data_IF_164232598513
#
_entry.id   IF_164232598513
#
_cell.length_a   1.000
_cell.length_b   1.000
_cell.length_c   1.000
_cell.angle_alpha   90.00
_cell.angle_beta   90.00
_cell.angle_gamma   90.00
#
_symmetry.space_group_name_H-M   'P 1'
#
loop_
_entity.id
_entity.type
_entity.pdbx_description
1 polymer ?
#
# COMPACT_ATOMS: atom_id res chain seq x y z
N UNK A 1 37.11 -38.41 34.71
CA UNK A 1 35.49 -38.63 34.02
C UNK A 1 35.22 -37.40 34.09
N UNK A 2 35.57 -36.51 33.03
CA UNK A 2 35.33 -36.30 31.45
C UNK A 2 34.46 -35.55 30.97
N UNK A 3 34.97 -34.38 30.97
CA UNK A 3 34.58 -32.70 30.36
C UNK A 3 33.94 -33.22 29.35
N UNK A 4 32.59 -33.14 28.94
CA UNK A 4 31.97 -33.35 27.55
C UNK A 4 32.42 -32.14 26.71
N UNK A 5 33.40 -32.03 26.03
CA UNK A 5 33.53 -31.15 24.79
C UNK A 5 32.31 -30.82 24.23
N UNK A 6 31.59 -29.65 24.72
CA UNK A 6 30.04 -29.27 23.49
C UNK A 6 30.61 -29.52 21.52
N UNK A 7 30.23 -30.59 21.22
CA UNK A 7 30.40 -30.78 20.04
C UNK A 7 29.68 -29.49 18.96
N UNK A 8 30.55 -29.54 17.91
CA UNK A 8 29.89 -28.23 17.12
C UNK A 8 28.84 -28.46 16.31
N UNK A 9 27.77 -27.27 16.70
CA UNK A 9 26.40 -27.31 15.78
C UNK A 9 26.21 -28.10 14.44
N UNK A 10 25.75 -28.65 14.11
CA UNK A 10 25.45 -29.37 12.76
C UNK A 10 25.34 -28.73 11.95
N UNK A 11 25.98 -28.60 11.07
CA UNK A 11 25.59 -27.50 9.52
C UNK A 11 24.30 -27.74 8.61
N UNK A 12 23.87 -27.34 8.84
CA UNK A 12 22.30 -27.60 7.50
C UNK A 12 22.59 -27.73 6.19
N UNK A 13 22.23 -28.86 5.83
CA UNK A 13 22.34 -28.87 4.90
C UNK A 13 21.45 -28.32 3.78
N UNK A 14 21.76 -27.73 2.35
CA UNK A 14 21.08 -27.18 1.30
C UNK A 14 20.93 -27.96 0.14
N UNK A 15 19.35 -27.77 -0.13
CA UNK A 15 18.78 -28.71 -1.11
C UNK A 15 17.99 -27.52 -2.04
N UNK A 16 18.34 -28.29 -3.08
CA UNK A 16 16.78 -27.22 -4.12
C UNK A 16 15.94 -28.32 -4.88
N UNK A 17 15.01 -27.59 -5.40
CA UNK A 17 13.83 -28.72 -5.53
C UNK A 17 12.96 -27.98 -6.28
N UNK A 18 11.98 -28.43 -7.21
CA UNK A 18 10.56 -27.76 -7.33
C UNK A 18 9.57 -28.16 -6.56
N UNK A 19 8.64 -27.41 -6.02
CA UNK A 19 7.79 -27.95 -5.26
C UNK A 19 6.70 -28.92 -5.13
N UNK A 20 6.77 -29.98 -4.87
CA UNK A 20 6.02 -31.35 -5.13
C UNK A 20 4.26 -30.68 -5.14
N UNK A 21 4.23 -29.70 -4.17
CA UNK A 21 2.34 -29.07 -4.04
C UNK A 21 2.62 -27.78 -3.02
N UNK A 22 1.50 -27.06 -3.32
CA UNK A 22 1.73 -25.86 -2.85
C UNK A 22 1.33 -25.64 -1.44
N UNK A 23 1.41 -26.93 -0.37
CA UNK A 23 0.96 -26.69 0.93
C UNK A 23 2.47 -25.42 1.98
N UNK A 24 3.61 -25.64 1.23
CA UNK A 24 5.15 -25.70 1.88
C UNK A 24 5.05 -23.82 1.96
N UNK A 25 4.91 -23.12 3.01
CA UNK A 25 5.17 -21.79 3.41
C UNK A 25 6.48 -21.49 3.60
N UNK A 26 6.92 -20.22 3.08
CA UNK A 26 8.86 -19.91 3.31
C UNK A 26 8.42 -19.31 4.23
N UNK A 27 10.00 -19.94 4.95
CA UNK A 27 10.15 -19.29 6.28
C UNK A 27 11.03 -18.09 6.47
N UNK A 28 11.25 -17.34 5.21
CA UNK A 28 11.86 -16.07 5.00
C UNK A 28 10.57 -14.78 5.14
N UNK A 29 9.63 -15.13 3.92
CA UNK A 29 8.56 -14.30 4.11
C UNK A 29 6.49 -14.69 4.31
N UNK A 30 6.79 -16.03 5.10
CA UNK A 30 5.53 -16.61 5.54
C UNK A 30 4.68 -16.78 4.66
N UNK A 31 4.68 -16.32 3.30
CA UNK A 31 3.74 -16.52 1.99
C UNK A 31 3.78 -17.98 1.72
N UNK A 32 3.13 -18.43 0.74
CA UNK A 32 2.84 -19.73 0.26
C UNK A 32 3.94 -20.09 -0.79
N UNK A 33 4.37 -21.24 -1.62
CA UNK A 33 5.04 -21.72 -2.39
C UNK A 33 4.74 -22.82 -3.34
N UNK A 34 3.99 -21.87 -4.23
CA UNK A 34 3.46 -22.85 -5.55
C UNK A 34 3.89 -23.88 -5.92
N UNK A 35 3.02 -24.99 -6.00
CA UNK A 35 3.09 -26.34 -6.87
C UNK A 35 3.88 -25.97 -8.08
N UNK A 36 5.07 -26.18 -8.13
CA UNK A 36 5.80 -26.28 -9.55
C UNK A 36 7.17 -25.46 -9.35
N UNK A 37 7.05 -24.24 -8.27
CA UNK A 37 7.70 -23.51 -8.30
C UNK A 37 9.31 -23.56 -7.84
N UNK A 38 10.44 -23.27 -7.84
CA UNK A 38 11.98 -23.55 -7.54
C UNK A 38 11.86 -23.34 -6.46
N UNK A 39 12.17 -23.59 -5.17
CA UNK A 39 12.73 -23.56 -3.63
C UNK A 39 13.51 -24.26 -3.10
N UNK A 40 14.04 -23.52 -2.53
CA UNK A 40 15.83 -24.17 -1.38
C UNK A 40 15.03 -24.15 -0.04
N UNK A 41 15.71 -25.66 0.46
CA UNK A 41 15.47 -26.37 1.73
C UNK A 41 16.56 -26.35 2.47
N UNK A 42 17.07 -25.54 3.41
CA UNK A 42 17.95 -25.84 4.76
C UNK A 42 17.29 -26.74 5.48
N UNK A 43 17.77 -28.34 5.53
CA UNK A 43 17.54 -29.34 6.65
C UNK A 43 18.55 -29.08 7.63
N UNK A 44 18.07 -29.26 8.86
CA UNK A 44 18.84 -29.78 10.23
C UNK A 44 18.26 -30.85 10.56
N UNK A 45 19.47 -31.82 11.23
CA UNK A 45 19.08 -32.94 12.62
C UNK A 45 18.45 -32.45 13.27
N UNK A 46 17.54 -32.83 13.79
CA UNK A 46 17.35 -32.50 15.72
C UNK A 46 18.16 -33.92 16.31
N UNK A 47 18.34 -33.49 17.78
CA UNK A 47 19.09 -34.37 18.63
C UNK A 47 18.17 -35.75 18.64
N UNK A 48 16.88 -35.56 18.48
CA UNK A 48 16.13 -36.84 18.41
C UNK A 48 16.09 -37.76 17.25
N UNK A 49 16.66 -37.18 16.53
CA UNK A 49 17.21 -38.24 14.58
C UNK A 49 16.02 -37.96 13.64
N UNK A 50 15.28 -36.58 13.70
CA UNK A 50 14.54 -36.73 13.00
C UNK A 50 15.10 -35.25 12.08
N UNK A 51 14.81 -35.41 10.73
CA UNK A 51 15.19 -34.09 9.81
C UNK A 51 14.05 -33.32 9.69
N UNK A 52 14.43 -31.91 9.88
CA UNK A 52 13.48 -31.00 9.62
C UNK A 52 14.14 -29.92 8.56
N UNK A 53 13.05 -29.89 7.62
CA UNK A 53 13.30 -28.83 6.29
C UNK A 53 12.76 -27.55 6.33
N UNK A 54 13.48 -26.56 6.18
CA UNK A 54 12.79 -25.27 6.36
C UNK A 54 12.50 -24.75 4.87
N UNK A 55 11.69 -24.60 4.16
CA UNK A 55 11.70 -23.96 2.71
C UNK A 55 11.33 -23.12 3.04
N UNK A 56 12.45 -22.16 1.88
CA UNK A 56 12.21 -20.99 1.75
C UNK A 56 12.14 -20.14 -0.02
N UNK A 57 11.75 -19.59 -0.96
CA UNK A 57 11.41 -19.32 -2.00
C UNK A 57 12.84 -18.84 -2.30
N UNK A 58 13.75 -18.86 -3.87
CA UNK A 58 15.03 -18.80 -4.13
C UNK A 58 15.34 -16.76 -3.49
N UNK A 59 14.66 -16.79 -3.95
CA UNK A 59 14.71 -14.97 -3.29
C UNK A 59 15.14 -15.01 -1.43
N UNK A 60 14.37 -15.53 -1.08
CA UNK A 60 13.84 -15.79 0.40
C UNK A 60 15.09 -16.36 1.47
N UNK A 61 16.02 -17.17 0.49
CA UNK A 61 17.04 -17.86 1.26
C UNK A 61 17.98 -17.24 2.02
N UNK A 62 18.39 -17.37 3.21
CA UNK A 62 19.08 -16.58 4.04
C UNK A 62 20.57 -17.37 3.77
N UNK A 63 21.13 -17.08 3.01
CA UNK A 63 22.39 -17.40 2.27
C UNK A 63 23.46 -16.96 3.36
N UNK A 64 23.25 -15.92 4.02
CA UNK A 64 24.46 -15.67 5.51
C UNK A 64 23.68 -16.35 6.59
N UNK A 65 22.91 -17.12 6.49
CA UNK A 65 22.70 -18.03 7.70
C UNK A 65 23.31 -19.76 7.19
N UNK A 66 22.84 -19.79 5.80
CA UNK A 66 23.16 -21.29 5.48
C UNK A 66 23.66 -20.58 3.97
N UNK A 67 25.05 -21.01 4.10
CA UNK A 67 25.90 -20.59 2.99
C UNK A 67 25.51 -22.05 1.92
N UNK A 68 25.48 -21.24 0.37
CA UNK A 68 25.01 -22.48 -0.62
C UNK A 68 26.40 -23.19 -1.21
N UNK A 69 27.34 -22.79 -0.52
CA UNK A 69 28.89 -23.48 -1.38
C UNK A 69 29.24 -23.50 -2.52
N UNK A 70 29.67 -24.31 -3.29
CA UNK A 70 29.66 -24.18 -4.93
C UNK A 70 28.18 -24.75 -5.31
N UNK A 71 27.69 -24.18 -6.11
CA UNK A 71 25.82 -24.43 -6.48
C UNK A 71 25.89 -25.67 -6.80
N UNK A 72 26.73 -26.65 -7.98
CA UNK A 72 26.74 -27.32 -7.91
C UNK A 72 27.05 -28.93 -6.70
N UNK A 73 27.30 -28.27 -5.90
CA UNK A 73 27.38 -29.41 -4.47
C UNK A 73 26.01 -29.00 -4.02
N UNK A 74 24.75 -28.24 -4.30
CA UNK A 74 23.62 -28.15 -3.67
C UNK A 74 22.73 -29.54 -3.97
N UNK A 75 22.04 -30.20 -2.80
CA UNK A 75 21.41 -31.41 -3.10
C UNK A 75 20.53 -30.95 -4.19
N UNK A 76 20.23 -31.93 -5.43
CA UNK A 76 19.14 -31.53 -6.13
C UNK A 76 19.32 -30.56 -7.27
N UNK A 77 20.55 -29.86 -7.44
CA UNK A 77 20.95 -28.99 -8.56
C UNK A 77 20.94 -29.50 -10.00
N UNK A 78 21.32 -30.93 -10.16
CA UNK A 78 21.24 -31.94 -11.32
C UNK A 78 20.00 -32.48 -11.97
N UNK A 79 18.48 -31.93 -11.24
CA UNK A 79 17.51 -32.17 -11.50
C UNK A 79 16.77 -30.84 -11.81
N UNK A 80 17.14 -29.94 -12.02
CA UNK A 80 16.28 -28.44 -12.13
C UNK A 80 17.03 -28.48 -13.77
N UNK A 81 16.05 -27.52 -14.37
CA UNK A 81 15.92 -27.03 -15.94
C UNK A 81 17.51 -26.17 -15.91
N UNK A 82 18.12 -26.29 -16.82
CA UNK A 82 19.80 -25.42 -17.17
C UNK A 82 18.94 -23.41 -17.05
N UNK A 83 18.17 -23.02 -17.81
CA UNK A 83 17.76 -22.09 -17.17
C UNK A 83 17.69 -21.37 -15.88
N UNK A 84 16.82 -21.98 -15.02
CA UNK A 84 16.69 -22.19 -13.49
C UNK A 84 18.32 -22.55 -12.63
N UNK A 85 18.93 -23.12 -13.22
CA UNK A 85 20.68 -23.63 -12.73
C UNK A 85 21.56 -22.01 -13.36
N UNK A 86 21.03 -21.44 -14.72
CA UNK A 86 21.60 -19.82 -14.30
C UNK A 86 21.31 -19.05 -13.23
N UNK A 87 19.79 -18.90 -12.81
CA UNK A 87 19.50 -18.42 -11.75
C UNK A 87 19.93 -18.33 -10.26
N UNK A 88 20.22 -19.48 -10.33
CA UNK A 88 21.21 -19.93 -9.16
C UNK A 88 22.41 -19.84 -8.85
N UNK A 89 23.51 -19.94 -9.93
CA UNK A 89 24.47 -19.23 -10.20
C UNK A 89 24.75 -17.93 -9.99
N UNK A 90 23.81 -17.15 -10.34
CA UNK A 90 23.47 -15.33 -10.22
C UNK A 90 23.62 -14.92 -9.01
N UNK A 91 22.84 -15.63 -8.34
CA UNK A 91 22.59 -15.82 -6.56
C UNK A 91 23.54 -16.05 -5.91
N UNK A 92 24.53 -17.13 -6.16
CA UNK A 92 26.17 -17.15 -5.31
C UNK A 92 26.63 -16.40 -6.01
N UNK A 93 26.92 -15.78 -7.02
CA UNK A 93 28.13 -14.46 -7.55
C UNK A 93 27.39 -13.06 -6.79
N UNK A 94 26.19 -12.99 -6.31
CA UNK A 94 25.24 -11.84 -5.89
C UNK A 94 26.09 -11.59 -4.34
N UNK A 95 25.76 -13.31 -3.85
CA UNK A 95 26.15 -12.99 -2.58
C UNK A 95 27.72 -13.46 -1.66
N UNK A 96 28.55 -13.61 -2.90
CA UNK A 96 30.33 -13.58 -2.81
C UNK A 96 30.60 -12.27 -2.38
N UNK A 97 29.73 -10.94 -3.71
CA UNK A 97 30.13 -9.85 -3.68
C UNK A 97 29.64 -8.72 -2.23
N UNK A 98 28.72 -9.62 -1.60
CA UNK A 98 28.39 -8.82 -0.08
C UNK A 98 29.50 -9.45 0.58
N UNK A 99 29.99 -10.63 1.10
CA UNK A 99 30.80 -10.87 1.81
C UNK A 99 32.43 -10.48 1.63
N UNK A 100 32.83 -9.76 0.67
CA UNK A 100 33.94 -9.52 0.32
C UNK A 100 34.24 -8.17 0.95
N UNK A 101 32.86 -7.51 1.32
CA UNK A 101 33.24 -6.08 1.71
C UNK A 101 33.02 -5.56 3.37
N UNK A 102 33.99 -6.53 4.24
CA UNK A 102 33.89 -5.93 5.66
C UNK A 102 35.36 -6.50 5.80
N UNK A 103 36.48 -5.92 6.45
CA UNK A 103 37.48 -5.79 6.99
C UNK A 103 38.13 -4.58 7.18
N UNK A 104 39.38 -4.27 8.77
CA UNK A 104 38.49 -3.83 9.53
C UNK A 104 39.44 -2.59 10.18
N UNK A 105 38.52 -1.77 11.13
CA UNK A 105 39.61 -0.64 11.88
C UNK A 105 38.71 -0.55 13.46
N UNK A 106 40.22 -0.61 14.18
CA UNK A 106 39.80 -0.46 15.55
C UNK A 106 39.43 0.67 16.50
N UNK A 107 38.65 0.62 17.32
CA UNK A 107 38.66 0.94 18.62
C UNK A 107 38.61 2.73 18.64
N UNK A 108 38.32 3.20 20.52
CA UNK A 108 38.18 2.73 21.28
C UNK A 108 37.00 3.39 22.22
N UNK A 109 35.94 2.28 23.26
CA UNK A 109 34.69 2.52 24.23
C UNK A 109 35.61 3.20 25.21
N UNK A 110 34.72 4.17 25.70
CA UNK A 110 35.21 4.44 27.44
C UNK A 110 33.86 3.85 28.00
N UNK A 111 33.98 3.09 29.56
CA UNK A 111 33.56 2.41 30.63
C UNK A 111 32.96 3.48 30.95
N UNK A 112 32.22 3.44 32.11
CA UNK A 112 31.45 3.44 33.20
C UNK A 112 31.11 1.95 34.09
N UNK A 113 30.99 1.96 35.35
CA UNK A 113 30.21 0.93 36.16
C UNK A 113 29.67 1.48 36.93
N UNK A 114 28.79 0.73 37.91
CA UNK A 114 28.48 0.71 39.10
C UNK A 114 27.16 0.70 39.33
N UNK A 115 26.62 -0.60 39.50
CA UNK A 115 25.85 -1.72 40.93
C UNK A 115 24.49 -1.17 41.08
N UNK A 116 24.07 -2.31 41.29
CA UNK A 116 22.69 -2.38 42.17
C UNK A 116 22.57 -2.20 43.39
N UNK A 117 21.64 -1.86 43.93
CA UNK A 117 21.17 -2.58 45.26
C UNK A 117 19.76 -3.42 45.13
N UNK A 118 19.54 -4.33 46.24
CA UNK A 118 18.95 -5.21 46.49
C UNK A 118 16.82 -5.06 46.84
N UNK A 119 16.50 -5.39 46.60
CA UNK A 119 14.50 -5.85 46.70
C UNK A 119 14.53 -5.53 47.80
N UNK A 120 13.23 -4.63 48.06
CA UNK A 120 12.11 -4.85 48.80
C UNK A 120 10.61 -4.70 48.31
N UNK A 121 9.47 -5.02 48.66
CA UNK A 121 8.71 -5.58 47.91
C UNK A 121 7.03 -5.29 47.54
N UNK A 122 6.35 -4.65 46.47
CA UNK A 122 5.48 -4.85 46.21
C UNK A 122 4.57 -4.01 45.28
N UNK A 123 4.19 -3.99 44.15
CA UNK A 123 3.54 -3.82 43.32
C UNK A 123 3.06 -2.57 43.11
N UNK A 124 3.77 -1.82 41.09
CA UNK A 124 3.17 -1.00 40.45
C UNK A 124 3.51 -1.02 39.63
N UNK A 125 2.92 -1.07 38.20
CA UNK A 125 3.75 -1.44 36.93
C UNK A 125 4.40 -0.04 36.54
N UNK A 126 5.37 0.17 35.84
CA UNK A 126 6.03 1.47 35.47
C UNK A 126 6.02 1.68 33.99
N UNK A 127 5.38 3.23 33.57
CA UNK A 127 4.87 3.50 32.29
C UNK A 127 6.25 4.07 31.62
N UNK A 128 5.99 3.60 30.70
CA UNK A 128 6.90 4.39 29.25
C UNK A 128 6.36 4.57 27.88
N UNK A 129 6.95 5.38 27.24
CA UNK A 129 6.92 6.15 26.17
C UNK A 129 7.68 5.94 24.93
N UNK A 130 7.37 5.42 23.87
CA UNK A 130 8.24 5.18 22.46
C UNK A 130 7.76 5.52 20.97
N UNK A 131 8.30 5.83 20.41
CA UNK A 131 8.32 5.18 18.69
C UNK A 131 7.84 3.75 18.80
N UNK A 132 6.96 2.54 18.03
CA UNK A 132 7.01 1.17 17.75
C UNK A 132 8.08 1.15 17.18
N UNK A 133 8.75 -0.01 17.49
CA UNK A 133 10.04 -0.23 16.30
C UNK A 133 9.49 -1.10 15.54
N UNK A 134 8.59 -1.87 15.75
CA UNK A 134 7.84 -2.39 14.69
C UNK A 134 6.25 -2.68 14.76
N UNK A 135 5.34 -3.13 13.39
CA UNK A 135 4.13 -3.08 13.46
C UNK A 135 3.52 -4.42 14.27
N UNK A 136 4.59 -4.69 15.33
CA UNK A 136 3.89 -6.61 15.82
C UNK A 136 3.19 -5.85 17.21
N UNK A 137 3.13 -4.92 17.93
CA UNK A 137 2.53 -4.28 18.93
C UNK A 137 0.86 -3.96 18.65
N UNK A 138 0.20 -4.66 19.40
CA UNK A 138 -1.45 -4.15 19.40
C UNK A 138 -1.71 -3.83 20.35
N UNK A 139 -2.20 -2.24 20.02
CA UNK A 139 -3.01 -1.65 21.34
C UNK A 139 -4.47 -2.31 22.27
N UNK A 140 -4.04 -2.62 23.78
CA UNK A 140 -4.58 -3.86 24.49
C UNK A 140 -6.28 -3.10 25.04
N UNK A 141 -6.07 -1.21 24.38
CA UNK A 141 -7.21 -0.87 24.42
C UNK A 141 -8.47 -1.49 23.43
N UNK A 142 -7.99 -1.09 22.62
CA UNK A 142 -8.87 -1.07 21.04
C UNK A 142 -8.68 -2.34 20.12
N UNK A 143 -7.60 -2.97 20.77
CA UNK A 143 -7.16 -4.33 19.77
C UNK A 143 -6.60 -4.16 18.55
N UNK A 144 -6.61 -2.89 17.88
CA UNK A 144 -5.51 -2.81 16.56
C UNK A 144 -4.02 -2.73 16.93
N UNK A 145 -3.67 -2.78 15.83
CA UNK A 145 -2.15 -3.31 15.63
C UNK A 145 -1.63 -1.37 15.32
N UNK A 146 -0.59 -1.21 16.26
CA UNK A 146 0.53 -0.09 16.74
C UNK A 146 0.88 -0.15 15.44
N UNK A 147 0.74 0.73 14.36
CA UNK A 147 1.83 0.84 13.33
C UNK A 147 3.56 1.54 13.64
N UNK A 148 4.66 0.71 13.03
CA UNK A 148 5.87 1.54 13.13
C UNK A 148 6.26 2.79 13.04
N UNK A 149 6.61 3.32 13.93
CA UNK A 149 6.87 4.92 14.06
C UNK A 149 5.89 5.88 14.73
N UNK A 150 5.00 5.28 14.90
CA UNK A 150 3.47 5.63 15.91
C UNK A 150 4.27 5.51 17.39
N UNK A 151 3.38 6.71 17.75
CA UNK A 151 3.98 7.04 19.72
C UNK A 151 3.18 5.69 20.09
N UNK A 152 3.93 5.16 21.22
CA UNK A 152 2.63 4.35 22.38
C UNK A 152 3.32 4.24 23.58
N UNK A 153 2.19 4.26 24.24
CA UNK A 153 2.50 3.86 25.60
C UNK A 153 2.30 2.58 26.35
N UNK A 154 3.76 2.10 27.00
CA UNK A 154 4.22 0.67 27.75
C UNK A 154 3.71 0.72 29.12
N UNK A 155 2.92 -0.41 29.27
CA UNK A 155 2.51 -0.40 31.21
C UNK A 155 3.25 -1.50 31.08
N UNK A 156 4.48 -1.87 32.04
CA UNK A 156 5.20 -2.67 32.01
C UNK A 156 4.74 -3.94 33.87
N UNK A 157 4.65 -4.85 33.30
CA UNK A 157 3.83 -6.00 34.77
C UNK A 157 5.41 -6.78 34.83
N UNK A 158 5.94 -6.85 35.91
CA UNK A 158 7.06 -8.32 36.28
C UNK A 158 6.36 -9.66 36.86
N UNK A 159 6.62 -10.52 35.84
CA UNK A 159 6.02 -12.17 36.22
C UNK A 159 7.37 -12.51 37.28
N UNK A 160 7.30 -12.62 38.80
CA UNK A 160 8.05 -13.33 39.50
C UNK A 160 8.89 -14.94 38.78
N UNK A 161 8.10 -14.86 37.84
CA UNK A 161 8.76 -16.48 36.78
C UNK A 161 10.01 -15.94 35.73
N UNK A 162 10.46 -14.60 35.91
CA UNK A 162 11.59 -13.80 34.93
C UNK A 162 11.23 -13.04 33.78
N UNK A 163 9.30 -13.37 33.33
CA UNK A 163 9.06 -12.74 32.46
C UNK A 163 8.82 -11.44 32.28
N UNK A 164 9.69 -10.30 31.42
CA UNK A 164 8.48 -8.58 31.75
C UNK A 164 7.60 -9.11 30.52
N UNK A 165 6.71 -8.58 30.62
CA UNK A 165 5.63 -8.26 29.66
C UNK A 165 5.25 -6.88 29.73
N UNK A 166 5.05 -6.09 28.70
CA UNK A 166 4.29 -4.60 28.53
C UNK A 166 3.54 -4.97 27.63
N UNK A 167 2.49 -3.87 27.83
CA UNK A 167 0.63 -3.93 27.75
C UNK A 167 1.10 -2.66 26.80
N UNK A 168 1.01 -2.78 25.34
CA UNK A 168 1.16 -1.41 25.18
C UNK A 168 -0.11 -0.98 24.49
N UNK A 169 -0.39 0.62 24.10
CA UNK A 169 -1.30 1.20 24.23
C UNK A 169 -1.43 2.10 22.87
N UNK A 170 -2.26 2.58 22.31
CA UNK A 170 -1.86 4.32 21.55
C UNK A 170 -2.28 5.41 22.44
N UNK A 171 -1.79 6.47 22.37
CA UNK A 171 -1.74 7.50 23.24
C UNK A 171 -2.92 7.71 23.71
N UNK A 172 -3.80 7.98 22.60
CA UNK A 172 -5.14 8.42 22.80
C UNK A 172 -6.04 7.59 23.95
N UNK A 173 -5.90 6.07 23.50
CA UNK A 173 -6.68 4.76 24.10
C UNK A 173 -5.70 4.63 25.56
N UNK A 174 -4.70 5.13 25.92
CA UNK A 174 -4.33 4.45 27.11
C UNK A 174 -5.33 5.08 28.75
N UNK A 175 -5.47 3.98 29.29
CA UNK A 175 -6.27 3.84 30.40
C UNK A 175 -5.87 5.11 31.41
N UNK A 176 -6.00 6.19 31.41
CA UNK A 176 -4.78 6.82 32.84
C UNK A 176 -6.07 6.89 33.62
N UNK A 177 -7.42 6.18 33.66
CA UNK A 177 -7.99 5.81 35.09
C UNK A 177 -7.56 4.47 35.88
N UNK A 178 -7.11 3.92 34.93
CA UNK A 178 -6.47 2.81 35.41
C UNK A 178 -4.77 2.54 35.79
N UNK A 179 -3.89 3.73 34.94
CA UNK A 179 -2.22 3.81 35.60
C UNK A 179 -2.39 5.47 34.97
N UNK A 180 -2.40 6.12 36.59
CA UNK A 180 -2.40 7.43 36.30
C UNK A 180 -0.82 7.84 35.82
N UNK A 181 -1.28 8.69 34.94
CA UNK A 181 0.02 9.56 34.09
C UNK A 181 0.47 10.23 35.15
N UNK A 182 1.57 10.34 35.92
CA UNK A 182 1.96 11.31 36.72
C UNK A 182 2.68 12.66 35.61
N UNK A 183 3.19 13.22 36.14
CA UNK A 183 3.77 14.06 35.35
C UNK A 183 4.91 13.41 34.10
N UNK A 184 4.67 13.87 32.38
CA UNK A 184 4.88 13.44 31.07
C UNK A 184 6.43 13.27 31.53
N UNK A 185 7.10 14.48 31.75
CA UNK A 185 8.38 14.65 32.07
C UNK A 185 9.24 13.56 32.66
N UNK A 186 8.18 12.57 33.62
CA UNK A 186 9.09 11.56 34.20
C UNK A 186 8.89 10.36 33.89
N UNK A 187 8.21 10.32 32.52
CA UNK A 187 8.00 8.93 31.88
C UNK A 187 9.29 8.14 30.87
N UNK A 188 9.84 7.15 31.37
CA UNK A 188 10.36 6.85 30.65
C UNK A 188 10.68 6.70 29.08
N UNK A 189 11.62 7.21 28.26
CA UNK A 189 11.62 7.56 26.82
C UNK A 189 11.23 8.63 26.07
N UNK A 190 10.53 9.52 27.16
CA UNK A 190 10.24 10.84 26.60
C UNK A 190 10.80 11.57 25.88
N UNK A 191 12.19 11.72 26.52
CA UNK A 191 13.92 12.44 26.30
C UNK A 191 13.78 12.03 24.27
N UNK A 192 13.50 10.93 24.26
CA UNK A 192 13.81 10.20 22.95
C UNK A 192 12.46 10.91 21.73
N UNK A 193 11.45 11.30 22.58
CA UNK A 193 10.06 11.67 21.92
C UNK A 193 10.78 13.15 21.16
N UNK A 194 10.13 13.48 19.66
CA UNK A 194 10.36 15.09 18.77
C UNK A 194 9.79 15.97 19.77
N UNK A 195 9.93 17.38 19.54
CA UNK A 195 9.50 17.98 20.46
C UNK A 195 7.96 18.76 19.73
N UNK A 196 7.67 18.27 18.88
CA UNK A 196 6.16 18.92 17.88
C UNK A 196 5.37 17.34 18.94
N UNK A 197 5.80 15.91 18.95
CA UNK A 197 5.18 14.90 19.81
C UNK A 197 5.28 15.12 21.32
N UNK A 198 5.96 15.75 21.75
CA UNK A 198 5.83 16.34 22.73
C UNK A 198 4.69 17.35 23.78
N UNK A 199 4.41 17.71 22.88
CA UNK A 199 3.15 19.24 22.99
C UNK A 199 2.27 18.31 22.88
N UNK A 200 1.87 17.33 21.93
CA UNK A 200 0.30 16.38 22.12
C UNK A 200 0.48 15.66 23.09
N UNK A 201 1.31 15.08 23.73
CA UNK A 201 1.35 14.51 24.99
C UNK A 201 0.91 15.25 26.26
N UNK A 202 1.33 16.39 26.29
CA UNK A 202 1.03 17.45 27.36
C UNK A 202 -0.25 17.88 27.43
N UNK A 203 -0.97 17.51 26.22
CA UNK A 203 -2.33 18.64 25.66
C UNK A 203 -2.80 17.45 26.27
N UNK A 204 -2.69 16.18 26.48
CA UNK A 204 -3.59 15.01 26.67
C UNK A 204 -3.34 14.79 28.69
N UNK A 205 -2.97 15.04 28.84
CA UNK A 205 -2.56 15.68 30.62
C UNK A 205 -3.79 16.88 30.74
N UNK A 206 -4.00 17.49 29.93
CA UNK A 206 -4.98 18.61 30.15
C UNK A 206 -6.13 18.34 29.90
N UNK A 207 -6.63 18.06 28.94
CA UNK A 207 -7.96 17.56 28.02
C UNK A 207 -8.74 16.49 28.98
N UNK A 208 -8.32 15.95 30.58
CA UNK A 208 -9.27 15.02 31.16
C UNK A 208 -8.92 15.48 32.40
N UNK A 209 -8.68 16.51 33.17
CA UNK A 209 -9.54 16.95 34.40
C UNK A 209 -10.56 17.69 34.43
N UNK A 210 -11.44 17.62 33.00
CA UNK A 210 -12.48 18.56 32.89
C UNK A 210 -14.03 17.50 33.11
N UNK A 211 -14.09 16.18 33.27
CA UNK A 211 -15.46 15.73 33.05
C UNK A 211 -15.64 14.25 34.10
N UNK A 212 -15.19 15.19 35.57
CA UNK A 212 -16.03 15.41 36.92
C UNK A 212 -16.48 15.98 37.02
N UNK A 213 -17.73 16.36 36.83
CA UNK A 213 -18.80 17.19 37.53
C UNK A 213 -20.36 16.87 36.86
N UNK A 214 -21.33 16.58 37.73
CA UNK A 214 -22.79 17.08 37.32
C UNK A 214 -23.06 15.63 36.19
N UNK A 215 -23.45 14.77 37.03
CA UNK A 215 -24.72 13.83 36.97
C UNK A 215 -26.20 14.06 36.98
N UNK A 216 -26.89 13.81 35.74
CA UNK A 216 -28.45 14.03 35.92
C UNK A 216 -29.43 14.10 34.42
N UNK A 217 -30.50 13.13 34.58
CA UNK A 217 -30.84 12.84 32.92
C UNK A 217 -31.79 13.59 31.79
N UNK A 218 -31.91 12.90 30.94
CA UNK A 218 -33.19 12.69 29.67
C UNK A 218 -34.38 13.78 30.29
N UNK A 219 -35.20 14.41 29.14
CA UNK A 219 -36.03 14.04 28.14
C UNK A 219 -35.77 15.01 27.17
N UNK A 220 -36.94 14.05 26.44
CA UNK A 220 -37.26 13.88 24.73
C UNK A 220 -38.27 15.34 24.44
N UNK A 221 -38.69 16.53 24.18
CA UNK A 221 -39.73 16.51 23.24
C UNK A 221 -39.29 18.11 22.77
N UNK A 222 -39.92 17.33 20.93
CA UNK A 222 -40.52 19.30 20.27
C UNK A 222 -42.10 19.13 20.72
N UNK A 223 -43.33 19.78 19.69
CA UNK A 223 -42.96 21.17 19.12
C UNK A 223 -43.86 22.03 19.95
N UNK A 224 -43.76 23.12 19.10
CA UNK A 224 -44.70 23.69 18.06
C UNK A 224 -44.95 25.26 18.24
N UNK A 225 -45.18 25.95 16.54
CA UNK A 225 -45.38 26.68 16.01
C UNK A 225 -45.47 27.98 16.77
N UNK A 226 -45.19 29.25 15.97
CA UNK A 226 -46.08 30.84 16.48
C UNK A 226 -45.30 31.49 14.93
N UNK A 227 -46.72 31.89 14.40
CA UNK A 227 -46.73 32.72 13.71
C UNK A 227 -46.99 34.57 13.45
N UNK A 228 -46.60 35.30 12.94
CA UNK A 228 -46.74 36.52 13.20
C UNK A 228 -46.13 37.36 11.77
N UNK A 229 -46.78 38.79 10.98
CA UNK A 229 -47.14 38.65 9.73
C UNK A 229 -46.76 40.26 9.80
N UNK A 230 -46.95 40.99 8.58
CA UNK A 230 -46.75 42.83 8.16
C UNK A 230 -45.63 43.13 7.56
N UNK A 231 -45.17 43.83 6.53
CA UNK A 231 -46.41 44.06 5.27
C UNK A 231 -45.27 44.59 4.62
N UNK A 232 -45.61 44.49 2.99
CA UNK A 232 -44.42 45.62 2.23
C UNK A 232 -45.33 47.12 1.75
N UNK A 233 -44.86 47.49 1.42
CA UNK A 233 -44.63 47.72 -0.89
C UNK A 233 -43.22 47.65 -0.99
N UNK A 234 -43.21 47.36 -2.27
CA UNK A 234 -42.36 47.79 -3.52
C UNK A 234 -41.02 49.33 -3.16
N UNK A 235 -39.79 48.84 -3.86
CA UNK A 235 -39.85 48.36 -5.46
C UNK A 235 -38.21 47.96 -5.74
N UNK A 236 -38.58 47.07 -6.78
CA UNK A 236 -37.48 46.72 -8.02
C UNK A 236 -35.90 45.90 -7.77
N UNK A 237 -35.74 45.25 -8.38
CA UNK A 237 -34.50 44.63 -9.47
C UNK A 237 -34.01 43.52 -8.72
N UNK A 238 -33.45 42.58 -9.71
CA UNK A 238 -32.70 41.25 -9.46
C UNK A 238 -32.74 39.94 -9.24
N UNK A 239 -32.27 39.05 -9.43
CA UNK A 239 -31.98 37.65 -9.65
C UNK A 239 -32.91 37.07 -9.27
N UNK A 240 -32.89 35.29 -9.65
CA UNK A 240 -32.92 33.76 -9.29
C UNK A 240 -34.00 33.32 -9.54
N UNK A 241 -34.52 32.44 -10.36
CA UNK A 241 -35.25 30.88 -9.64
C UNK A 241 -34.86 30.08 -10.81
N UNK A 242 -34.87 28.79 -11.19
CA UNK A 242 -34.96 27.71 -9.95
C UNK A 242 -34.46 26.67 -10.39
N UNK A 243 -34.16 26.31 -8.73
CA UNK A 243 -32.44 24.83 -8.43
C UNK A 243 -33.71 23.53 -9.76
N UNK A 244 -32.92 23.22 -10.36
CA UNK A 244 -33.28 21.80 -10.85
C UNK A 244 -31.69 20.82 -10.91
N UNK A 245 -32.30 19.94 -10.46
CA UNK A 245 -31.73 18.55 -10.44
C UNK A 245 -29.84 18.83 -9.69
N UNK A 246 -29.67 18.74 -8.47
CA UNK A 246 -28.35 18.46 -8.18
C UNK A 246 -28.40 17.14 -8.29
N UNK A 247 -27.32 16.40 -9.13
CA UNK A 247 -26.59 15.29 -9.34
C UNK A 247 -25.73 15.56 -8.54
N UNK A 248 -25.69 14.39 -7.10
CA UNK A 248 -24.78 14.35 -6.21
C UNK A 248 -23.22 13.83 -7.01
N UNK A 249 -22.34 14.59 -7.60
CA UNK A 249 -21.22 14.02 -8.33
C UNK A 249 -19.82 14.73 -7.41
N UNK A 250 -19.26 13.85 -6.80
CA UNK A 250 -18.21 14.42 -5.82
C UNK A 250 -17.36 15.61 -6.50
N UNK A 251 -17.38 16.86 -7.07
CA UNK A 251 -16.54 17.49 -6.93
C UNK A 251 -15.25 17.46 -6.86
N UNK A 252 -14.69 17.25 -7.70
CA UNK A 252 -13.12 16.67 -7.52
C UNK A 252 -12.21 18.28 -7.50
N UNK A 253 -11.51 18.57 -5.98
CA UNK A 253 -11.12 19.32 -5.92
C UNK A 253 -9.82 19.55 -6.57
N UNK A 254 -9.91 20.33 -8.33
CA UNK A 254 -8.70 19.94 -8.80
C UNK A 254 -8.35 21.45 -9.11
N UNK A 255 -7.15 21.91 -9.07
CA UNK A 255 -6.22 22.50 -9.38
C UNK A 255 -5.27 22.67 -10.30
N UNK A 256 -4.74 23.61 -11.57
CA UNK A 256 -3.82 23.30 -12.14
C UNK A 256 -2.16 23.52 -11.64
N UNK A 257 -2.26 24.06 -10.62
CA UNK A 257 -1.43 24.20 -9.42
C UNK A 257 -0.73 22.60 -8.74
N UNK A 258 -1.94 22.02 -8.28
CA UNK A 258 -1.66 20.90 -8.09
C UNK A 258 -1.14 19.92 -8.65
N UNK A 259 -1.06 20.27 -10.11
CA UNK A 259 -0.31 19.17 -11.12
C UNK A 259 1.08 18.87 -11.10
N UNK A 260 1.62 17.73 -10.64
CA UNK A 260 2.97 17.19 -10.79
C UNK A 260 3.85 16.72 -12.31
N UNK A 261 4.68 17.06 -11.98
CA UNK A 261 6.01 16.24 -13.01
C UNK A 261 6.29 15.06 -12.85
N UNK A 262 6.46 14.96 -11.67
CA UNK A 262 6.25 13.08 -10.62
C UNK A 262 5.29 12.84 -10.31
N UNK A 263 5.59 11.33 -9.96
CA UNK A 263 4.59 11.04 -9.38
C UNK A 263 5.42 10.18 -8.16
N UNK A 264 5.36 10.74 -6.99
CA UNK A 264 6.23 10.31 -5.67
C UNK A 264 7.45 10.55 -5.92
N UNK A 265 8.38 9.53 -5.69
CA UNK A 265 9.77 9.41 -6.37
C UNK A 265 10.18 9.23 -7.47
N UNK A 266 9.21 8.93 -8.45
CA UNK A 266 9.03 8.60 -9.55
C UNK A 266 8.70 9.85 -10.73
N UNK A 267 10.22 9.97 -11.65
CA UNK A 267 10.08 10.66 -12.50
C UNK A 267 8.88 10.56 -14.10
N UNK A 268 8.03 11.10 -14.53
CA UNK A 268 7.41 11.02 -15.58
C UNK A 268 7.85 11.55 -16.51
N UNK A 269 7.55 11.06 -17.85
CA UNK A 269 8.01 11.54 -19.60
C UNK A 269 7.26 13.44 -19.38
N UNK A 270 7.31 14.11 -20.32
CA UNK A 270 7.07 15.43 -20.61
C UNK A 270 5.65 15.83 -20.72
N UNK A 271 5.03 14.70 -21.32
CA UNK A 271 3.60 14.44 -21.79
C UNK A 271 2.91 14.21 -21.14
N UNK A 272 3.49 13.18 -19.64
CA UNK A 272 2.96 12.91 -18.50
C UNK A 272 2.40 13.57 -16.99
N UNK A 273 1.65 13.88 -16.90
CA UNK A 273 1.59 14.42 -15.30
C UNK A 273 1.25 13.69 -14.32
N UNK A 274 1.08 13.69 -12.98
CA UNK A 274 0.39 13.52 -11.90
C UNK A 274 -0.74 14.67 -11.31
N UNK A 275 -1.92 14.08 -10.58
CA UNK A 275 -2.84 14.78 -9.77
C UNK A 275 -3.00 13.67 -8.76
N UNK A 276 -2.68 14.09 -7.55
CA UNK A 276 -2.91 13.35 -6.02
C UNK A 276 -2.46 11.42 -6.75
N UNK A 277 -3.67 10.98 -6.95
CA UNK A 277 -3.21 8.93 -6.95
C UNK A 277 -3.06 8.98 -8.39
N UNK A 278 -3.38 9.84 -9.60
CA UNK A 278 -3.92 9.59 -10.50
C UNK A 278 -2.39 10.27 -11.70
N UNK A 279 -2.01 8.79 -12.37
CA UNK A 279 -1.25 9.58 -13.66
C UNK A 279 -1.93 9.87 -14.55
N UNK A 280 -1.65 10.74 -15.42
CA UNK A 280 -2.61 11.27 -16.42
C UNK A 280 -1.55 11.92 -17.52
N UNK A 281 -1.87 11.14 -19.09
CA UNK A 281 -1.32 11.65 -20.03
C UNK A 281 -2.07 13.63 -20.92
N UNK A 282 -0.80 14.35 -20.84
CA UNK A 282 -1.61 15.86 -20.95
C UNK A 282 -2.16 15.74 -22.30
N UNK A 283 -3.19 16.93 -22.76
CA UNK A 283 -3.66 16.45 -24.49
C UNK A 283 -2.93 17.27 -25.12
N UNK A 284 -2.51 16.01 -26.00
CA UNK A 284 -1.86 15.60 -27.61
C UNK A 284 -2.82 16.25 -28.42
N UNK A 285 -1.90 17.40 -29.46
CA UNK A 285 -2.32 18.08 -30.62
C UNK A 285 -3.50 17.42 -31.38
N UNK A 286 -4.59 17.37 -31.85
CA UNK A 286 -5.51 16.54 -31.86
C UNK A 286 -6.56 15.65 -31.29
N UNK A 287 -6.21 15.71 -30.01
CA UNK A 287 -7.23 15.46 -29.10
C UNK A 287 -8.31 16.37 -29.04
N UNK A 288 -9.39 16.41 -29.61
CA UNK A 288 -10.97 17.19 -28.88
C UNK A 288 -11.56 16.86 -28.01
N UNK A 289 -12.11 17.93 -27.22
CA UNK A 289 -13.05 18.10 -26.15
C UNK A 289 -14.47 17.29 -27.36
N UNK A 290 -15.38 16.78 -26.62
CA UNK A 290 -16.80 16.04 -27.50
C UNK A 290 -17.72 15.50 -26.63
N UNK A 291 -19.01 15.71 -26.78
CA UNK A 291 -20.04 15.14 -25.80
C UNK A 291 -20.04 13.53 -26.17
N UNK A 292 -19.38 13.17 -27.63
CA UNK A 292 -19.59 11.74 -26.91
C UNK A 292 -18.16 11.15 -26.48
N UNK A 293 -17.91 10.43 -25.87
CA UNK A 293 -17.06 9.95 -24.88
C UNK A 293 -17.06 8.16 -25.72
N UNK A 294 -15.96 7.58 -26.25
CA UNK A 294 -15.49 6.17 -25.84
C UNK A 294 -14.68 5.96 -24.88
N UNK A 295 -15.07 5.36 -24.03
CA UNK A 295 -14.15 5.02 -22.71
C UNK A 295 -13.67 3.85 -23.00
N UNK A 296 -12.30 3.39 -22.74
CA UNK A 296 -12.02 1.93 -22.49
C UNK A 296 -10.98 1.69 -21.63
N UNK A 297 -11.21 0.71 -20.54
CA UNK A 297 -10.02 -0.14 -19.74
C UNK A 297 -9.05 -0.18 -21.08
N UNK A 298 -7.46 -0.54 -20.14
CA UNK A 298 -6.81 -0.82 -21.02
C UNK A 298 -6.29 -2.69 -21.17
N UNK A 299 -5.50 -2.87 -20.27
CA UNK A 299 -4.88 -4.59 -19.83
C UNK A 299 -5.98 -5.67 -19.61
N UNK A 300 -6.32 -6.47 -20.69
CA UNK A 300 -7.09 -7.41 -21.27
C UNK A 300 -8.36 -6.76 -22.31
N UNK A 301 -8.63 -5.66 -22.20
CA UNK A 301 -9.46 -4.96 -22.96
C UNK A 301 -8.98 -4.27 -24.08
N UNK A 302 -8.23 -3.06 -24.30
CA UNK A 302 -7.42 -3.05 -25.80
C UNK A 302 -5.90 -3.62 -26.32
N UNK A 303 -5.14 -4.54 -24.89
CA UNK A 303 -3.57 -4.89 -24.84
C UNK A 303 -3.54 -6.13 -23.99
N UNK A 304 -3.22 -6.80 -25.00
CA UNK A 304 -2.93 -8.22 -24.09
C UNK A 304 -1.61 -7.69 -23.37
N UNK A 305 -1.79 -8.22 -21.94
CA UNK A 305 -0.79 -7.87 -20.72
C UNK A 305 -0.46 -8.86 -20.12
N UNK A 306 0.84 -9.00 -19.18
CA UNK A 306 0.98 -9.89 -18.16
C UNK A 306 1.80 -9.04 -17.16
N UNK A 307 0.73 -9.48 -16.08
CA UNK A 307 1.10 -8.88 -14.45
C UNK A 307 3.07 -9.18 -13.80
N UNK A 308 3.36 -10.54 -14.77
CA UNK A 308 4.69 -11.09 -14.80
C UNK A 308 5.75 -10.97 -15.67
N UNK A 309 5.40 -9.88 -16.72
CA UNK A 309 6.42 -9.68 -17.83
C UNK A 309 6.10 -8.02 -17.38
N UNK A 310 7.25 -7.65 -17.20
CA UNK A 310 7.25 -6.11 -16.61
C UNK A 310 8.05 -5.37 -18.16
N UNK A 311 7.74 -4.80 -18.98
CA UNK A 311 8.54 -3.37 -20.10
C UNK A 311 7.83 -3.27 -20.61
N UNK A 312 7.91 -1.98 -21.17
CA UNK A 312 6.78 -1.10 -22.19
C UNK A 312 6.75 -1.51 -23.43
N UNK A 313 7.42 -2.68 -23.86
CA UNK A 313 6.99 -3.11 -25.41
C UNK A 313 6.61 -4.18 -25.13
N UNK A 314 6.22 -5.48 -23.93
CA UNK A 314 5.70 -6.64 -23.40
C UNK A 314 4.02 -6.46 -23.17
N UNK A 315 3.86 -6.21 -24.65
CA UNK A 315 1.93 -6.34 -24.92
C UNK A 315 1.85 -6.69 -26.31
N UNK A 316 0.46 -6.73 -26.57
CA UNK A 316 -0.22 -7.05 -27.56
C UNK A 316 -1.19 -6.78 -27.72
N UNK A 317 -1.62 -6.44 -29.25
CA UNK A 317 -3.12 -5.84 -29.76
C UNK A 317 -4.08 -7.26 -28.90
N UNK A 318 -5.09 -6.81 -28.20
CA UNK A 318 -6.19 -7.71 -27.80
C UNK A 318 -6.97 -8.33 -28.92
N UNK A 319 -7.11 -7.60 -30.28
CA UNK A 319 -7.63 -7.96 -30.82
C UNK A 319 -7.25 -6.99 -32.31
N UNK A 320 -6.87 -7.68 -33.55
CA UNK A 320 -6.49 -6.87 -34.43
C UNK A 320 -7.30 -5.65 -35.22
N UNK A 321 -8.38 -5.78 -34.74
CA UNK A 321 -9.41 -4.48 -35.37
C UNK A 321 -9.23 -3.38 -34.66
N UNK A 322 -8.63 -3.69 -33.65
CA UNK A 322 -8.41 -2.24 -32.24
C UNK A 322 -8.05 -1.14 -33.19
N UNK A 323 -7.02 -0.75 -34.31
CA UNK A 323 -6.74 0.28 -34.61
C UNK A 323 -8.04 0.87 -35.36
N UNK A 324 -8.45 0.39 -36.55
CA UNK A 324 -9.52 0.60 -37.35
C UNK A 324 -10.63 0.84 -37.03
N UNK A 325 -11.10 0.42 -35.03
CA UNK A 325 -12.35 0.55 -34.83
C UNK A 325 -11.83 2.20 -34.29
N UNK A 326 -10.96 2.30 -33.35
CA UNK A 326 -10.36 3.42 -32.66
C UNK A 326 -10.62 4.32 -33.86
N UNK A 327 -9.60 4.34 -34.74
CA UNK A 327 -9.96 5.31 -35.64
C UNK A 327 -11.44 5.87 -36.37
N UNK A 328 -12.30 4.68 -36.44
CA UNK A 328 -13.78 4.85 -36.97
C UNK A 328 -14.32 5.85 -35.67
N UNK A 329 -14.17 5.34 -34.56
CA UNK A 329 -14.63 6.07 -33.30
C UNK A 329 -14.42 7.48 -33.27
N UNK A 330 -12.73 7.86 -33.32
CA UNK A 330 -12.30 8.99 -33.35
C UNK A 330 -13.17 10.17 -35.10
N UNK A 331 -13.04 9.49 -35.90
CA UNK A 331 -13.74 10.36 -37.45
C UNK A 331 -15.11 10.23 -37.01
N UNK A 332 -16.08 9.70 -36.28
CA UNK A 332 -17.39 9.67 -35.98
C UNK A 332 -17.12 10.98 -34.53
N UNK A 333 -16.52 11.73 -34.20
CA UNK A 333 -16.38 12.51 -33.10
C UNK A 333 -16.38 12.09 -31.75
N UNK A 334 -16.06 10.89 -31.84
CA UNK A 334 -15.67 10.67 -30.23
C UNK A 334 -14.59 10.98 -29.63
N UNK A 335 -14.20 11.43 -28.48
CA UNK A 335 -13.39 11.84 -27.83
C UNK A 335 -12.89 10.48 -27.10
N UNK A 336 -11.70 9.98 -27.67
CA UNK A 336 -11.42 8.63 -26.81
C UNK A 336 -10.35 8.78 -25.71
N UNK A 337 -10.73 7.70 -24.77
CA UNK A 337 -10.02 8.11 -23.00
C UNK A 337 -9.95 6.67 -22.89
N UNK A 338 -9.06 6.58 -21.89
CA UNK A 338 -8.31 5.15 -21.84
C UNK A 338 -8.12 5.43 -19.92
N UNK A 339 -9.18 4.43 -19.18
CA UNK A 339 -9.27 4.22 -17.40
C UNK A 339 -8.48 3.34 -17.38
N UNK A 340 -7.27 2.94 -16.53
CA UNK A 340 -6.67 1.98 -16.14
C UNK A 340 -6.02 2.13 -14.87
N UNK A 341 -6.15 1.08 -13.91
CA UNK A 341 -6.00 0.57 -12.68
C UNK A 341 -4.71 0.22 -12.94
N UNK A 342 -3.28 0.78 -12.13
CA UNK A 342 -2.18 0.41 -12.12
C UNK A 342 -1.56 0.59 -10.29
N UNK A 343 -2.39 -0.69 -9.42
CA UNK A 343 -2.20 -0.48 -8.21
C UNK A 343 -0.09 -0.78 -7.65
N UNK A 344 0.22 -1.41 -8.94
CA UNK A 344 1.84 -1.61 -8.70
C UNK A 344 2.78 -0.59 -8.72
N UNK A 345 2.26 0.44 -9.11
CA UNK A 345 2.93 1.40 -8.94
C UNK A 345 2.90 2.38 -7.88
N UNK A 346 1.88 1.91 -6.96
CA UNK A 346 1.71 2.86 -5.39
C UNK A 346 2.71 1.10 -4.45
N UNK A 347 2.15 0.08 -4.84
CA UNK A 347 2.94 -1.22 -4.03
C UNK A 347 4.66 -1.26 -3.89
N UNK A 348 4.90 -0.81 -5.03
CA UNK A 348 6.36 -1.55 -5.49
C UNK A 348 7.14 -0.26 -5.34
N UNK A 349 7.60 0.45 -4.23
CA UNK A 349 8.14 1.61 -3.37
C UNK A 349 9.60 1.41 -4.10
N UNK A 350 10.24 0.89 -3.75
CA UNK A 350 11.26 0.75 -4.72
C UNK A 350 12.18 0.13 -5.66
N UNK A 351 10.97 0.09 -6.66
CA UNK A 351 10.43 -0.50 -8.13
C UNK A 351 9.90 0.55 -8.84
N UNK A 352 9.71 1.46 -8.13
CA UNK A 352 8.12 2.70 -8.62
C UNK A 352 8.48 2.99 -9.84
N UNK A 353 9.94 3.39 -10.35
CA UNK A 353 9.97 4.17 -11.88
C UNK A 353 9.78 3.30 -12.68
N UNK A 354 10.73 1.68 -12.61
CA UNK A 354 10.28 0.79 -13.52
C UNK A 354 8.46 0.39 -13.56
N UNK A 355 7.83 0.40 -12.78
CA UNK A 355 6.54 0.24 -12.81
C UNK A 355 5.91 1.15 -13.45
N UNK A 356 6.09 2.32 -13.15
CA UNK A 356 5.83 3.64 -14.30
C UNK A 356 6.00 3.37 -15.28
N UNK A 357 7.31 3.65 -15.45
CA UNK A 357 8.44 3.20 -16.76
C UNK A 357 7.38 2.11 -18.07
N UNK A 358 7.08 0.88 -17.11
CA UNK A 358 6.51 -0.11 -18.26
C UNK A 358 4.57 0.10 -18.55
N UNK A 359 4.46 1.02 -17.10
CA UNK A 359 3.00 1.44 -17.67
C UNK A 359 2.75 2.29 -18.68
N UNK A 360 3.44 3.54 -18.52
CA UNK A 360 3.47 4.78 -19.27
C UNK A 360 4.14 4.57 -20.62
N UNK A 361 5.04 3.70 -20.66
CA UNK A 361 6.09 3.33 -22.18
C UNK A 361 4.64 2.60 -22.75
N UNK A 362 4.18 1.75 -22.11
CA UNK A 362 3.01 0.55 -22.88
C UNK A 362 2.16 1.48 -23.43
N UNK A 363 1.57 2.34 -22.56
CA UNK A 363 0.67 3.42 -23.71
C UNK A 363 0.90 3.66 -24.90
N UNK A 364 1.77 4.78 -24.37
CA UNK A 364 2.55 5.97 -25.48
C UNK A 364 2.75 4.61 -26.61
N UNK A 365 3.55 3.47 -26.52
CA UNK A 365 4.00 2.35 -27.61
C UNK A 365 2.50 2.20 -28.46
N UNK A 366 1.30 1.87 -27.46
CA UNK A 366 -0.42 1.59 -28.04
C UNK A 366 -0.43 3.07 -29.22
N UNK A 367 -0.42 4.44 -28.47
CA UNK A 367 -1.14 5.23 -29.03
C UNK A 367 -0.25 5.58 -30.02
N UNK A 368 1.03 5.30 -30.02
CA UNK A 368 1.75 5.59 -31.40
C UNK A 368 1.10 4.40 -32.31
N UNK A 369 0.97 3.32 -31.77
CA UNK A 369 0.54 1.82 -32.88
C UNK A 369 -1.14 2.63 -33.75
N UNK A 370 -2.01 2.88 -32.85
CA UNK A 370 -3.04 3.04 -33.36
C UNK A 370 -3.57 4.76 -34.45
N UNK A 371 -2.71 5.37 -33.60
CA UNK A 371 -2.34 6.92 -34.58
C UNK A 371 -3.52 7.59 -34.58
N UNK A 372 -4.28 6.95 -33.18
CA UNK A 372 -5.37 8.34 -33.10
C UNK A 372 -5.06 8.89 -31.55
N UNK A 373 -5.11 10.67 -31.29
CA UNK A 373 -5.00 10.63 -29.95
C UNK A 373 -6.43 10.14 -29.28
N UNK A 374 -5.47 9.63 -27.92
CA UNK A 374 -6.16 9.05 -26.44
C UNK A 374 -5.65 9.94 -25.17
N UNK A 375 -6.94 10.50 -25.03
CA UNK A 375 -6.77 11.01 -23.35
C UNK A 375 -6.64 9.88 -22.21
N UNK A 376 -5.17 9.61 -21.64
CA UNK A 376 -5.16 8.38 -20.12
C UNK A 376 -5.11 9.30 -18.70
N UNK A 377 -5.92 8.29 -18.18
CA UNK A 377 -5.79 8.18 -16.68
C UNK A 377 -5.69 6.82 -16.00
N UNK A 378 -4.19 7.16 -15.07
CA UNK A 378 -4.11 6.00 -14.52
C UNK A 378 -4.12 6.05 -13.18
N UNK A 379 -5.13 5.42 -12.72
CA UNK A 379 -5.18 5.32 -10.84
C UNK A 379 -4.46 4.20 -10.25
N UNK A 380 -3.12 4.99 -9.55
CA UNK A 380 -2.18 4.29 -9.02
C UNK A 380 -2.69 3.70 -8.02
N UNK A 381 -3.61 4.19 -7.14
CA UNK A 381 -4.09 4.19 -5.84
C UNK A 381 -4.27 2.88 -5.83
N UNK A 382 -4.34 2.24 -4.26
CA UNK A 382 -5.13 0.75 -3.85
C UNK A 382 -5.97 1.18 -3.53
N UNK A 383 -6.96 0.22 -3.74
CA UNK A 383 -8.69 -0.30 -3.08
C UNK A 383 -8.65 -0.56 -1.64
N UNK A 384 -9.88 -0.55 -1.44
CA UNK A 384 -10.07 -0.50 -0.14
C UNK A 384 -8.89 -1.41 0.88
N UNK A 385 -8.40 -1.16 1.44
CA UNK A 385 -7.81 -2.05 2.28
C UNK A 385 -8.41 -2.09 4.56
N UNK A 386 -7.89 -3.58 5.10
CA UNK A 386 -7.74 -2.73 6.00
C UNK A 386 -6.60 -1.76 6.35
N UNK A 387 -7.39 -0.62 6.32
CA UNK A 387 -6.69 0.67 7.18
C UNK A 387 -5.97 1.70 6.14
N UNK A 388 -6.49 0.95 5.00
CA UNK A 388 -6.17 2.20 3.30
C UNK A 388 -7.55 2.50 3.42
N UNK A 389 -7.42 4.14 3.04
CA UNK A 389 -8.76 4.37 2.85
C UNK A 389 -8.87 4.22 1.07
N UNK A 390 -9.88 4.09 0.66
CA UNK A 390 -10.28 3.11 -0.92
C UNK A 390 -9.92 4.61 -1.75
N UNK A 391 -9.34 4.35 -2.56
CA UNK A 391 -8.98 5.13 -3.41
C UNK A 391 -9.76 5.96 -4.47
N UNK A 392 -9.90 7.36 -4.50
CA UNK A 392 -11.59 7.76 -5.21
C UNK A 392 -11.36 7.07 -6.90
N UNK A 393 -10.44 7.53 -7.06
CA UNK A 393 -10.11 7.41 -8.69
C UNK A 393 -9.78 6.00 -9.13
N UNK A 394 -9.59 4.90 -8.51
CA UNK A 394 -9.48 3.28 -8.94
C UNK A 394 -10.39 2.51 -8.96
N UNK A 395 -10.75 2.34 -10.70
CA UNK A 395 -12.58 1.45 -10.74
C UNK A 395 -12.18 0.33 -9.61
N UNK A 396 -13.29 0.08 -9.08
CA UNK A 396 -15.02 0.58 -9.84
C UNK A 396 -15.29 1.87 -9.28
N UNK A 397 -14.83 2.89 -8.28
CA UNK A 397 -14.67 4.26 -8.44
C UNK A 397 -14.90 5.12 -9.44
N UNK A 398 -15.79 6.14 -9.43
CA UNK A 398 -15.86 6.60 -10.45
C UNK A 398 -15.01 8.29 -10.52
N UNK A 399 -14.09 8.10 -9.25
CA UNK A 399 -13.06 9.45 -9.97
C UNK A 399 -12.28 10.19 -11.16
N UNK A 400 -11.67 9.11 -11.69
CA UNK A 400 -11.16 9.39 -13.18
C UNK A 400 -12.30 9.71 -14.12
N UNK A 401 -13.49 9.37 -13.86
CA UNK A 401 -14.44 10.21 -14.87
C UNK A 401 -14.79 11.25 -14.73
N UNK A 402 -15.19 11.28 -13.59
CA UNK A 402 -15.55 13.37 -12.94
C UNK A 402 -14.26 14.05 -13.26
N UNK A 403 -13.42 13.26 -13.04
CA UNK A 403 -11.70 14.22 -13.27
C UNK A 403 -11.37 14.72 -14.42
N UNK A 404 -12.04 13.49 -15.73
CA UNK A 404 -11.99 13.83 -17.10
C UNK A 404 -13.34 14.78 -17.72
N UNK A 405 -14.21 14.62 -16.94
CA UNK A 405 -15.54 15.41 -17.49
C UNK A 405 -15.57 16.72 -17.18
N UNK A 406 -15.01 16.30 -15.77
CA UNK A 406 -15.11 18.41 -15.15
C UNK A 406 -13.98 19.26 -15.76
N UNK A 407 -12.56 18.72 -15.66
CA UNK A 407 -11.34 19.69 -15.78
C UNK A 407 -10.58 19.21 -17.10
N UNK A 408 -11.04 17.98 -17.76
CA UNK A 408 -10.44 17.40 -19.18
C UNK A 408 -11.18 17.74 -20.58
N UNK A 409 -12.57 17.83 -19.97
CA UNK A 409 -13.27 18.19 -21.41
C UNK A 409 -14.43 19.66 -21.93
N UNK A 410 -13.21 21.03 -21.77
CA UNK A 410 -13.28 22.09 -21.80
C UNK A 410 -14.46 22.57 -21.49
N UNK A 411 -15.41 22.08 -20.63
CA UNK A 411 -16.40 22.06 -19.98
C UNK A 411 -17.99 21.85 -21.13
N UNK A 412 -17.49 20.86 -22.15
CA UNK A 412 -18.80 20.47 -22.75
C UNK A 412 -19.14 19.41 -21.71
N UNK A 413 -20.83 19.77 -22.43
CA UNK A 413 -21.67 18.33 -21.61
C UNK A 413 -21.85 17.22 -21.95
N UNK A 414 -21.20 15.96 -21.53
CA UNK A 414 -21.48 14.71 -22.22
C UNK A 414 -22.96 14.09 -22.30
N UNK A 415 -22.85 13.41 -23.26
CA UNK A 415 -24.06 13.07 -23.95
C UNK A 415 -24.26 11.41 -23.30
N UNK A 416 -24.61 11.10 -22.53
CA UNK A 416 -24.27 9.27 -21.52
C UNK A 416 -25.36 8.56 -22.61
N UNK A 417 -25.85 8.59 -23.66
CA UNK A 417 -26.74 7.91 -24.25
C UNK A 417 -25.76 7.36 -25.45
N UNK A 418 -25.05 8.43 -26.03
CA UNK A 418 -23.76 8.47 -27.06
C UNK A 418 -22.99 8.09 -26.75
N UNK A 419 -22.46 7.88 -25.53
CA UNK A 419 -21.05 7.61 -24.55
C UNK A 419 -21.24 6.06 -23.97
N UNK A 420 -19.79 5.65 -24.01
CA UNK A 420 -19.99 4.43 -23.52
C UNK A 420 -18.70 3.83 -23.01
N UNK A 421 -18.61 2.63 -22.33
CA UNK A 421 -17.57 2.29 -21.77
C UNK A 421 -17.37 0.79 -21.81
N UNK A 422 -15.47 0.40 -22.53
CA UNK A 422 -15.49 -0.65 -22.68
C UNK A 422 -14.13 -1.64 -22.06
N UNK A 423 -14.30 -2.71 -21.06
CA UNK A 423 -13.62 -3.04 -20.34
C UNK A 423 -14.20 -4.70 -19.93
N UNK A 424 -13.16 -5.25 -19.76
CA UNK A 424 -12.72 -6.66 -19.69
C UNK A 424 -13.35 -7.27 -18.03
N UNK A 425 -12.88 -6.40 -17.36
CA UNK A 425 -13.94 -6.80 -15.81
C UNK A 425 -15.24 -6.75 -15.45
N UNK A 426 -15.91 -7.39 -16.03
CA UNK A 426 -17.78 -7.23 -16.39
C UNK A 426 -18.29 -7.70 -15.68
N UNK A 427 -17.45 -9.04 -14.69
CA UNK A 427 -18.35 -9.71 -13.71
C UNK A 427 -18.91 -11.12 -14.58
N UNK A 428 -18.09 -11.22 -15.60
CA UNK A 428 -18.53 -12.93 -15.94
C UNK A 428 -17.96 -14.20 -15.03
N UNK A 429 -18.70 -15.22 -15.46
CA UNK A 429 -17.92 -16.50 -14.73
C UNK A 429 -16.20 -16.50 -14.42
N UNK A 430 -15.64 -15.95 -15.47
CA UNK A 430 -14.42 -16.37 -15.68
C UNK A 430 -13.47 -14.67 -15.47
N UNK A 431 -14.27 -13.68 -15.31
CA UNK A 431 -13.60 -12.83 -15.49
C UNK A 431 -12.97 -12.78 -13.35
N UNK A 432 -11.80 -11.69 -13.64
CA UNK A 432 -11.03 -11.32 -12.44
C UNK A 432 -11.63 -10.48 -11.33
N UNK A 433 -12.80 -9.73 -11.98
CA UNK A 433 -13.17 -8.92 -11.34
C UNK A 433 -14.27 -8.31 -11.75
N UNK A 434 -15.19 -7.14 -10.97
CA UNK A 434 -16.34 -6.76 -11.89
C UNK A 434 -16.24 -5.32 -11.63
N UNK A 435 -15.31 -4.87 -11.84
CA UNK A 435 -14.71 -3.73 -11.57
C UNK A 435 -14.90 -2.18 -13.15
N UNK A 436 -14.81 -3.00 -14.13
CA UNK A 436 -15.37 -2.47 -15.25
C UNK A 436 -16.74 -1.75 -15.47
N UNK A 437 -17.25 -2.75 -15.43
CA UNK A 437 -19.33 -2.74 -15.32
C UNK A 437 -19.30 -1.62 -14.08
N UNK A 438 -19.24 -2.32 -12.83
CA UNK A 438 -19.35 -1.11 -11.60
C UNK A 438 -18.99 0.29 -11.66
N UNK A 439 -17.60 0.23 -12.75
CA UNK A 439 -17.52 1.69 -12.93
C UNK A 439 -18.33 2.60 -13.52
N UNK A 440 -18.61 1.92 -14.82
CA UNK A 440 -19.57 2.13 -15.79
C UNK A 440 -20.79 3.11 -14.96
N UNK A 441 -21.66 1.79 -14.30
CA UNK A 441 -22.80 2.11 -13.58
C UNK A 441 -22.49 3.50 -12.76
N UNK A 442 -21.41 3.49 -11.95
CA UNK A 442 -21.14 4.80 -11.51
C UNK A 442 -20.69 6.45 -11.77
N UNK A 443 -21.03 6.16 -13.32
CA UNK A 443 -20.55 7.07 -14.37
C UNK A 443 -22.01 7.96 -14.66
N UNK A 444 -23.23 7.18 -14.59
CA UNK A 444 -24.31 7.20 -14.73
C UNK A 444 -24.46 8.01 -13.35
#
# INVERSE_FOLDING_TARGET
RGAMSASPAAKATVSVEYAKSGRSSCKGCSAAIAKGALRLGASARDPRGYDSTKWYHVACFPASSHPLGPVEEVQGFDSIKDDDREELRELEKNNKRDQTAVSPLEVPSPKKAKVLPKAEVAEKGSVSVEYAKSARSTCKACNASITKGALRIGVSAHDPRGFDSTKWYHVACFPTSSHPLGRVEKLKGFDSIKDDDREELRELEKNKKGDQAAVGPVELSSPNKGNSHISLPEVEVAEKSSPGNKTVGTAIPFSPSDIKKTYKDATLPTHWKAFDTVIFREQDDGLHASAKIAAFDFDGCLAKTSVKIIGADKWSLQHKSIPDKLQSLYNDGYKLVIFTNESNIERWKNKRQRAVDSKVGRLDNFIECVKVPIQVFIACGTGKGKGTPDDLFRKPNSGMWWLMAEHFNSGIAIDMDQSFYVGDAAGRENDHSDADIEFAKKCQ
#
